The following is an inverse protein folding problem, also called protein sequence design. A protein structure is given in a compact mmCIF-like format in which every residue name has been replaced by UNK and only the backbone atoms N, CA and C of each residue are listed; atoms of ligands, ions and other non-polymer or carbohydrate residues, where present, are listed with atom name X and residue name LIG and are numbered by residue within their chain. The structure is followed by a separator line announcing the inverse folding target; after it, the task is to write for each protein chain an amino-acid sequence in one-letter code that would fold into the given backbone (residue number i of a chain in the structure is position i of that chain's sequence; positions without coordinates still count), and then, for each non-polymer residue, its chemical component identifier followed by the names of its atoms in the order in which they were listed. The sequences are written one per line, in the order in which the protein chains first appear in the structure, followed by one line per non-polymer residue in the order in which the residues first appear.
data_IF_525773691122
#
_entry.id   IF_525773691122
#
_cell.length_a   1.000
_cell.length_b   1.000
_cell.length_c   1.000
_cell.angle_alpha   90.00
_cell.angle_beta   90.00
_cell.angle_gamma   90.00
#
_symmetry.space_group_name_H-M   'P 1'
#
loop_
_entity.id
_entity.type
_entity.pdbx_description
1 polymer ?
#
# COMPACT_ATOMS: atom_id res chain seq x y z
N UNK A 1 23.82 -1.03 5.21
CA UNK A 1 22.63 -1.42 4.16
C UNK A 1 21.37 -0.49 4.65
N UNK A 2 20.84 0.29 3.58
CA UNK A 2 19.05 0.86 4.30
C UNK A 2 18.29 0.36 3.45
N UNK A 3 17.77 -0.45 4.05
CA UNK A 3 16.58 -1.60 3.69
C UNK A 3 15.02 -0.58 3.07
N UNK A 4 14.86 0.73 3.49
CA UNK A 4 13.55 1.54 3.55
C UNK A 4 14.49 2.67 3.14
N UNK A 5 13.72 3.14 1.94
CA UNK A 5 14.28 4.30 1.29
C UNK A 5 14.06 5.98 1.89
N UNK A 6 13.13 5.89 2.99
CA UNK A 6 12.64 7.14 3.08
C UNK A 6 12.84 7.09 4.90
N UNK A 7 12.28 8.29 5.13
CA UNK A 7 12.51 8.04 6.94
C UNK A 7 11.20 7.83 7.33
N UNK A 8 11.24 6.87 8.29
CA UNK A 8 10.19 6.26 8.87
C UNK A 8 9.25 7.33 9.83
N UNK A 9 8.42 7.97 9.60
CA UNK A 9 7.48 9.36 10.54
C UNK A 9 6.28 8.06 10.69
N UNK A 10 5.80 7.34 10.34
CA UNK A 10 4.59 6.63 10.67
C UNK A 10 5.12 5.46 10.67
N UNK A 11 3.94 4.62 11.64
CA UNK A 11 4.12 2.98 11.26
C UNK A 11 2.64 2.68 11.87
N UNK A 12 1.76 1.85 11.07
CA UNK A 12 0.44 1.75 11.15
C UNK A 12 0.29 0.40 10.57
N UNK A 13 -0.35 -0.50 11.41
CA UNK A 13 -1.23 -1.72 10.62
C UNK A 13 -2.53 -2.38 10.91
N UNK A 14 -2.74 -3.29 9.77
CA UNK A 14 -3.96 -3.57 9.39
C UNK A 14 -4.25 -4.70 10.13
N UNK A 15 -4.83 -5.63 10.87
CA UNK A 15 -4.93 -6.92 11.60
C UNK A 15 -6.59 -6.88 11.62
N UNK A 16 -7.07 -8.20 12.20
CA UNK A 16 -8.10 -8.86 12.28
C UNK A 16 -9.10 -8.25 11.11
N UNK A 17 -8.33 -8.47 10.30
CA UNK A 17 -9.47 -8.48 9.07
C UNK A 17 -10.04 -10.10 8.28
N UNK A 18 -11.60 -10.37 8.23
CA UNK A 18 -11.78 -11.44 7.85
C UNK A 18 -11.31 -11.43 6.51
N UNK A 19 -11.06 -13.37 6.41
CA UNK A 19 -10.99 -13.93 5.33
C UNK A 19 -11.91 -13.18 4.03
N UNK A 20 -10.79 -13.18 3.16
CA UNK A 20 -11.28 -12.63 1.74
C UNK A 20 -11.73 -11.60 1.70
N UNK A 21 -11.49 -10.32 2.56
CA UNK A 21 -11.47 -8.92 2.44
C UNK A 21 -10.94 -7.94 1.40
N UNK A 22 -11.41 -7.01 1.24
CA UNK A 22 -10.77 -6.08 0.62
C UNK A 22 -10.54 -4.85 1.13
N UNK A 23 -9.75 -3.88 1.17
CA UNK A 23 -9.53 -2.66 1.14
C UNK A 23 -9.86 -1.79 0.08
N UNK A 24 -10.49 -0.93 0.16
CA UNK A 24 -10.95 0.24 -1.31
C UNK A 24 -9.49 1.08 -1.48
N UNK A 25 -9.33 1.02 -3.05
CA UNK A 25 -8.60 1.82 -3.54
C UNK A 25 -8.26 3.25 -3.20
N UNK A 26 -7.42 3.51 -3.12
CA UNK A 26 -6.67 4.68 -3.21
C UNK A 26 -5.05 5.36 -3.67
N UNK A 27 -4.55 6.14 -4.20
CA UNK A 27 -2.99 6.61 -4.05
C UNK A 27 -3.04 7.77 -3.32
N UNK A 28 -1.49 8.18 -3.10
CA UNK A 28 -1.30 9.29 -2.18
C UNK A 28 -0.50 10.59 -3.12
N UNK A 29 -0.55 11.44 -2.84
CA UNK A 29 0.58 12.26 -3.36
C UNK A 29 2.07 12.45 -3.82
N UNK A 30 2.19 12.23 -2.06
CA UNK A 30 3.60 12.38 -1.99
C UNK A 30 4.05 11.15 -0.49
N UNK A 31 2.66 10.48 0.03
CA UNK A 31 3.52 9.53 0.87
C UNK A 31 3.87 8.47 0.00
N UNK A 32 4.84 8.09 0.44
CA UNK A 32 6.17 6.75 0.39
C UNK A 32 5.52 5.48 1.38
N UNK A 33 5.66 4.43 1.03
CA UNK A 33 4.93 3.19 2.04
C UNK A 33 6.17 2.08 1.60
N UNK A 34 6.30 1.54 2.74
CA UNK A 34 6.64 -0.20 2.26
C UNK A 34 5.63 -1.25 3.40
N UNK A 35 5.22 -2.06 2.68
CA UNK A 35 3.65 -3.07 3.32
C UNK A 35 4.78 -4.23 3.39
N UNK A 36 4.27 -4.96 4.39
CA UNK A 36 5.10 -5.96 4.91
C UNK A 36 3.76 -7.00 5.46
N UNK A 37 4.03 -8.14 4.97
CA UNK A 37 3.07 -9.32 5.27
C UNK A 37 3.70 -9.60 6.63
N UNK A 38 3.65 -9.46 7.68
CA UNK A 38 4.02 -9.81 9.41
C UNK A 38 3.45 -11.09 9.68
N UNK A 39 2.38 -11.38 9.43
CA UNK A 39 1.74 -12.42 9.39
C UNK A 39 0.65 -12.30 8.31
N UNK A 40 0.11 -13.72 8.26
CA UNK A 40 -0.50 -14.70 6.92
C UNK A 40 -0.31 -14.27 5.50
N UNK A 41 -1.23 -13.56 4.42
CA UNK A 41 -0.95 -13.00 3.49
C UNK A 41 -1.95 -12.18 2.95
N UNK A 42 -1.74 -11.84 1.46
CA UNK A 42 -2.63 -11.22 1.07
C UNK A 42 -2.18 -10.29 -0.38
N UNK A 43 -2.89 -9.93 -1.46
CA UNK A 43 -2.55 -9.16 -2.50
C UNK A 43 -2.71 -7.91 -2.68
N UNK A 44 -1.35 -6.97 -3.21
CA UNK A 44 -1.50 -5.74 -3.63
C UNK A 44 -1.64 -5.59 -5.07
N UNK A 45 -2.73 -4.70 -5.56
CA UNK A 45 -3.09 -4.56 -6.48
C UNK A 45 -2.84 -3.01 -6.99
N UNK A 46 -1.77 -2.84 -7.42
CA UNK A 46 -1.49 -1.80 -7.96
C UNK A 46 -1.39 -0.88 -9.47
N UNK A 47 -1.27 0.47 -9.30
CA UNK A 47 -1.93 0.80 -10.80
C UNK A 47 -1.11 2.07 -10.80
N UNK A 48 -0.04 2.46 -11.90
CA UNK A 48 0.82 3.85 -12.23
C UNK A 48 -0.18 4.96 -12.91
N UNK A 49 -1.34 4.48 -13.42
CA UNK A 49 -2.09 4.97 -13.86
C UNK A 49 -2.09 4.30 -16.02
N UNK A 50 -1.24 3.51 -15.97
CA UNK A 50 -0.58 3.19 -17.20
C UNK A 50 -0.66 1.22 -17.12
N UNK A 51 0.67 0.96 -16.19
CA UNK A 51 0.74 -0.74 -15.97
C UNK A 51 0.08 -1.02 -14.91
N UNK A 52 -0.95 -2.17 -14.94
CA UNK A 52 -1.18 -2.76 -13.52
C UNK A 52 -0.93 -4.00 -13.19
N UNK A 53 -0.08 -4.09 -11.80
CA UNK A 53 0.41 -5.12 -11.25
C UNK A 53 -0.04 -5.85 -10.31
N UNK A 54 0.09 -7.23 -9.61
CA UNK A 54 -0.40 -7.76 -8.76
C UNK A 54 1.14 -8.24 -8.03
N UNK A 55 1.19 -7.94 -6.92
CA UNK A 55 2.15 -8.51 -5.36
C UNK A 55 1.16 -9.39 -4.73
N UNK A 56 1.82 -10.53 -4.28
CA UNK A 56 1.21 -11.52 -3.03
C UNK A 56 2.25 -11.17 -2.07
N UNK A 57 2.33 -10.68 -0.80
CA UNK A 57 2.85 -10.61 0.07
C UNK A 57 3.00 -11.79 1.10
N UNK A 58 3.63 -12.99 1.28
CA UNK A 58 3.38 -13.67 2.32
C UNK A 58 4.46 -14.32 2.53
N UNK A 59 5.63 -13.26 2.84
CA UNK A 59 6.65 -13.93 3.73
C UNK A 59 7.35 -11.91 4.46
N UNK A 60 7.61 -12.84 5.89
CA UNK A 60 7.74 -11.58 6.57
C UNK A 60 9.04 -10.88 6.77
N UNK A 61 10.01 -10.87 5.88
CA UNK A 61 11.74 -10.73 5.36
C UNK A 61 11.16 -9.72 3.66
N UNK A 62 10.41 -9.82 3.19
CA UNK A 62 10.29 -9.18 2.19
C UNK A 62 9.26 -7.73 2.38
N UNK A 63 9.68 -6.52 1.73
CA UNK A 63 9.07 -5.76 1.96
C UNK A 63 8.40 -5.15 0.50
N UNK A 64 7.25 -4.45 0.08
CA UNK A 64 6.99 -4.39 -0.93
C UNK A 64 6.74 -2.44 -0.74
N UNK A 65 7.88 -2.11 -1.55
CA UNK A 65 7.82 -0.64 -1.81
C UNK A 65 6.91 -0.33 -2.58
N UNK A 66 6.22 1.11 -2.38
CA UNK A 66 4.82 1.74 -3.11
C UNK A 66 5.45 3.54 -3.32
N UNK A 67 6.25 3.25 -4.22
CA UNK A 67 6.03 5.14 -4.18
C UNK A 67 5.13 5.68 -4.42
N UNK A 68 4.76 7.37 -4.17
CA UNK A 68 3.32 8.13 -4.24
C UNK A 68 3.33 8.08 -5.79
N UNK A 69 2.22 8.41 -6.17
CA UNK A 69 1.43 8.63 -7.34
C UNK A 69 1.42 7.17 -7.68
N UNK A 70 1.51 5.75 -6.72
CA UNK A 70 0.32 5.17 -6.98
C UNK A 70 -0.53 4.30 -6.79
N UNK A 71 -2.06 4.03 -7.68
CA UNK A 71 -2.94 3.49 -7.27
C UNK A 71 -2.75 2.50 -6.49
N UNK A 72 -3.67 1.96 -5.61
CA UNK A 72 -3.51 0.59 -4.47
C UNK A 72 -4.57 -0.05 -4.17
N UNK A 73 -4.70 -1.04 -4.02
CA UNK A 73 -5.80 -2.17 -3.19
C UNK A 73 -5.73 -3.06 -2.27
N UNK A 74 -5.71 -3.82 -1.22
CA UNK A 74 -5.26 -4.89 -1.03
C UNK A 74 -6.61 -6.15 -0.96
N UNK A 75 -6.67 -6.88 -1.30
CA UNK A 75 -7.32 -7.97 -1.70
C UNK A 75 -6.96 -9.21 -1.26
N UNK A 76 -7.62 -10.16 -0.85
CA UNK A 76 -7.31 -11.83 -0.59
C UNK A 76 -6.85 -12.06 0.64
N UNK A 77 -6.96 -11.32 1.94
CA UNK A 77 -6.74 -11.47 3.45
C UNK A 77 -6.74 -12.48 3.18
N UNK A 78 -5.56 -13.40 3.77
CA UNK A 78 -6.16 -15.12 4.53
C UNK A 78 -6.46 -14.60 5.96
N UNK A 79 -7.20 -15.39 6.73
CA UNK A 79 -7.15 -15.78 7.94
C UNK A 79 -5.82 -15.11 8.85
N UNK A 80 -6.12 -14.39 10.05
CA UNK A 80 -5.06 -14.09 10.99
C UNK A 80 -3.96 -13.09 9.84
N UNK A 81 -3.95 -12.34 8.70
CA UNK A 81 -2.96 -11.83 7.69
C UNK A 81 -2.58 -10.13 9.06
N UNK A 82 -1.65 -9.78 9.50
CA UNK A 82 -1.27 -8.88 9.48
C UNK A 82 -0.31 -7.93 8.33
N UNK A 83 -0.73 -6.61 7.96
CA UNK A 83 -0.04 -6.04 7.45
C UNK A 83 0.03 -5.03 7.90
N UNK A 84 1.65 -4.69 8.02
CA UNK A 84 2.43 -3.71 8.44
C UNK A 84 2.51 -2.54 7.63
N UNK A 85 2.46 -1.08 7.40
CA UNK A 85 2.84 -0.10 6.75
C UNK A 85 3.67 0.56 7.49
N UNK A 86 5.04 0.62 6.63
CA UNK A 86 6.07 2.10 7.10
C UNK A 86 5.68 3.00 5.96
N UNK A 87 5.77 4.31 6.80
CA UNK A 87 5.45 5.45 5.52
C UNK A 87 6.48 6.80 6.27
N UNK A 88 6.03 7.41 4.97
CA UNK A 88 7.34 8.36 4.52
C UNK A 88 6.88 9.25 5.68
N UNK A 89 5.69 10.24 5.78
CA UNK A 89 4.80 11.27 6.57
C UNK A 89 3.87 10.76 6.97
N UNK A 90 3.42 10.98 7.99
CA UNK A 90 2.72 11.96 9.26
C UNK A 90 0.79 11.48 8.58
N UNK A 91 -0.31 11.34 9.19
CA UNK A 91 -1.21 11.40 8.41
C UNK A 91 -1.27 12.77 7.97
N UNK A 92 -2.13 12.67 6.63
CA UNK A 92 -3.11 14.15 6.09
C UNK A 92 -4.20 13.39 5.05
N UNK A 93 -5.12 13.95 5.37
CA UNK A 93 -5.93 13.39 4.50
C UNK A 93 -6.52 14.06 3.11
N UNK A 94 -5.30 15.45 2.71
CA UNK A 94 -5.36 16.35 1.74
C UNK A 94 -4.15 14.95 0.70
N UNK A 95 -3.64 14.14 1.33
CA UNK A 95 -2.84 13.65 0.31
C UNK A 95 -3.35 12.43 -0.28
N UNK A 96 -4.38 12.36 0.03
CA UNK A 96 -5.14 11.00 -0.75
C UNK A 96 -5.88 11.37 -2.11
N UNK A 97 -5.73 10.74 -3.33
CA UNK A 97 -6.88 10.51 -4.31
C UNK A 97 -7.33 9.20 -4.11
N UNK A 98 -9.05 9.70 -3.48
CA UNK A 98 -9.41 8.42 -3.04
C UNK A 98 -10.69 8.47 -4.35
N UNK A 99 -10.64 8.75 -5.34
CA UNK A 99 -11.61 8.41 -6.74
C UNK A 99 -10.19 8.20 -7.68
N UNK A 100 -10.59 7.49 -8.48
CA UNK A 100 -9.89 6.72 -9.85
C UNK A 100 -9.38 7.41 -10.49
N UNK A 101 -10.65 8.31 -10.87
CA UNK A 101 -10.30 9.48 -12.23
C UNK A 101 -9.78 10.38 -11.65
N UNK A 102 -9.65 11.02 -10.87
CA UNK A 102 -9.23 12.37 -9.92
C UNK A 102 -7.13 11.84 -9.71
N UNK A 103 -7.19 10.69 -10.11
CA UNK A 103 -6.07 9.89 -9.69
C UNK A 103 -4.82 10.03 -11.23
N UNK A 104 -6.11 9.04 -12.17
CA UNK A 104 -5.90 9.23 -13.62
C UNK A 104 -5.15 10.86 -14.36
N UNK A 105 -6.14 11.89 -13.75
CA UNK A 105 -6.13 13.18 -14.45
C UNK A 105 -4.89 13.61 -13.45
N UNK A 106 -4.07 13.09 -12.74
CA UNK A 106 -2.78 13.45 -11.78
C UNK A 106 -1.85 13.03 -12.02
N UNK A 107 -1.90 11.38 -13.01
CA UNK A 107 -0.42 10.99 -13.18
C UNK A 107 0.33 11.87 -14.20
N UNK A 108 1.36 12.22 -13.80
CA UNK A 108 2.09 12.78 -15.02
C UNK A 108 2.44 12.40 -16.08
N UNK A 109 3.04 12.64 -16.89
CA UNK A 109 3.23 12.15 -18.21
C UNK A 109 4.57 11.34 -18.01
#
# INVERSE_FOLDING_TARGET
MRHVPFEIQRVYYLYDISEGASRAGHSHKNLQQVLIAMSGSFEVHLDDGREKRIVRLNQPQEGLYIPCMIWREIHEFSSGAVCVSLASLLYDEADYYRRYDEFLLAVPE
#
